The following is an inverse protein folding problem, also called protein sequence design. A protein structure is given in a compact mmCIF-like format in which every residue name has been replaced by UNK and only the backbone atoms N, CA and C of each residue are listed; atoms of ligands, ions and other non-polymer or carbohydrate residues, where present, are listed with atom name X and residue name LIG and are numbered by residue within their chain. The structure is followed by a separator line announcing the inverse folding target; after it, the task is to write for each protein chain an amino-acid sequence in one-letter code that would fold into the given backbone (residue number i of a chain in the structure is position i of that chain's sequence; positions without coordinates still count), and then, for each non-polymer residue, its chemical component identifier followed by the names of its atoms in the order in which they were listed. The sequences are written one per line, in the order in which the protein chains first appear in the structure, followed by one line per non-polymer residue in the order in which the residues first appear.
data_IF_604063364000
#
_entry.id   IF_604063364000
#
_cell.length_a   1.000
_cell.length_b   1.000
_cell.length_c   1.000
_cell.angle_alpha   90.00
_cell.angle_beta   90.00
_cell.angle_gamma   90.00
#
_symmetry.space_group_name_H-M   'P 1'
#
loop_
_entity.id
_entity.type
_entity.pdbx_description
1 polymer ?
#
# COMPACT_ATOMS: atom_id res chain seq x y z
N UNK A 1 9.31 4.21 -11.32
CA UNK A 1 10.62 3.77 -11.93
C UNK A 1 11.13 2.92 -13.00
N UNK A 2 12.88 3.23 -13.14
CA UNK A 2 13.42 2.23 -14.41
C UNK A 2 13.01 1.13 -14.84
N UNK A 3 12.68 0.90 -15.50
CA UNK A 3 12.77 -0.61 -16.15
C UNK A 3 13.79 -1.70 -15.98
N UNK A 4 15.24 -1.20 -15.81
CA UNK A 4 16.44 -1.93 -15.38
C UNK A 4 15.38 -2.20 -13.82
N UNK A 5 15.52 -1.33 -12.62
CA UNK A 5 14.88 -1.19 -11.25
C UNK A 5 14.07 -2.46 -11.06
N UNK A 6 12.61 -2.38 -12.05
CA UNK A 6 11.73 -3.30 -12.21
C UNK A 6 11.81 -4.73 -12.54
N UNK A 7 13.03 -4.87 -13.31
CA UNK A 7 13.28 -6.34 -13.96
C UNK A 7 13.93 -7.09 -12.38
N UNK A 8 14.90 -6.17 -11.98
CA UNK A 8 16.04 -6.41 -10.53
C UNK A 8 14.80 -6.69 -9.53
N UNK A 9 14.06 -6.00 -9.47
CA UNK A 9 13.40 -6.44 -8.64
C UNK A 9 12.49 -7.57 -8.25
N UNK A 10 11.88 -7.61 -9.23
CA UNK A 10 10.89 -9.01 -9.87
C UNK A 10 11.90 -10.58 -9.71
N UNK A 11 13.62 -10.11 -9.89
CA UNK A 11 14.25 -11.20 -9.70
C UNK A 11 14.71 -11.59 -8.86
N UNK A 12 14.74 -10.86 -7.66
CA UNK A 12 15.23 -10.21 -6.70
C UNK A 12 14.24 -11.16 -5.51
N UNK A 13 12.86 -10.56 -5.66
CA UNK A 13 11.69 -11.34 -4.66
C UNK A 13 11.73 -12.90 -5.01
N UNK A 14 11.64 -13.13 -6.72
CA UNK A 14 12.03 -14.91 -6.48
C UNK A 14 12.96 -15.56 -6.06
N UNK A 15 14.17 -14.88 -5.65
CA UNK A 15 14.79 -15.32 -4.74
C UNK A 15 14.74 -15.60 -3.28
N UNK A 16 13.70 -14.50 -2.61
CA UNK A 16 13.70 -14.69 -1.44
C UNK A 16 12.35 -15.32 -1.31
N UNK A 17 11.48 -15.78 -2.01
CA UNK A 17 10.50 -16.46 -2.76
C UNK A 17 9.96 -17.32 -0.88
N UNK A 18 11.05 -18.53 -0.82
CA UNK A 18 10.92 -19.63 0.05
C UNK A 18 10.95 -18.87 1.49
N UNK A 19 12.15 -17.95 1.78
CA UNK A 19 12.35 -16.81 2.83
C UNK A 19 10.66 -16.62 3.34
N UNK A 20 9.87 -15.65 2.50
CA UNK A 20 8.65 -15.15 2.45
C UNK A 20 7.31 -16.29 2.71
N UNK A 21 7.67 -17.25 2.12
CA UNK A 21 6.63 -18.26 2.18
C UNK A 21 6.78 -18.84 3.98
N UNK A 22 8.14 -19.54 4.18
CA UNK A 22 8.43 -19.51 5.06
C UNK A 22 8.24 -18.61 6.44
N UNK A 23 8.29 -17.71 6.28
CA UNK A 23 7.90 -16.25 7.19
C UNK A 23 6.69 -16.13 7.54
N UNK A 24 5.45 -16.83 6.85
CA UNK A 24 4.38 -16.66 7.17
C UNK A 24 3.99 -17.44 7.92
N UNK A 25 4.29 -18.84 8.89
CA UNK A 25 4.23 -19.74 9.40
C UNK A 25 5.14 -18.66 11.20
N UNK A 26 5.17 -17.56 10.81
CA UNK A 26 6.61 -17.55 12.12
C UNK A 26 5.46 -15.96 12.40
N UNK A 27 4.49 -15.40 10.89
CA UNK A 27 4.09 -13.86 11.54
C UNK A 27 3.60 -13.59 9.97
N UNK A 28 3.94 -11.93 9.74
CA UNK A 28 3.89 -10.97 8.64
C UNK A 28 5.56 -11.13 8.38
N UNK A 29 6.01 -11.53 7.33
CA UNK A 29 6.93 -11.38 6.44
C UNK A 29 6.99 -10.07 5.54
N UNK A 30 8.07 -9.10 6.01
CA UNK A 30 8.53 -7.81 5.61
C UNK A 30 9.16 -7.72 4.49
N UNK A 31 9.25 -7.03 3.44
CA UNK A 31 10.31 -7.32 2.29
C UNK A 31 10.79 -6.07 2.53
N UNK A 32 12.16 -6.22 2.71
CA UNK A 32 13.05 -4.74 3.55
C UNK A 32 13.82 -4.88 2.58
N UNK A 33 14.66 -3.76 1.94
CA UNK A 33 15.17 -3.07 0.99
C UNK A 33 15.54 -1.97 0.94
N UNK A 34 17.08 -1.80 -0.11
CA UNK A 34 17.26 -0.43 -0.05
C UNK A 34 17.71 -0.61 -1.92
N UNK A 35 16.99 0.39 -2.57
CA UNK A 35 17.83 0.92 -3.79
C UNK A 35 18.22 1.73 -4.18
N UNK A 36 19.44 1.66 -4.65
CA UNK A 36 20.32 3.28 -4.73
C UNK A 36 20.32 3.26 -6.47
N UNK A 37 20.28 4.70 -6.95
CA UNK A 37 20.62 4.91 -8.39
C UNK A 37 22.14 4.74 -8.33
N UNK A 38 22.28 4.22 -9.24
CA UNK A 38 23.62 4.59 -9.46
C UNK A 38 23.96 5.57 -10.16
N UNK A 39 25.11 6.57 -10.19
CA UNK A 39 25.25 7.76 -10.81
C UNK A 39 25.84 7.47 -12.30
N UNK A 40 24.93 7.92 -13.75
CA UNK A 40 25.39 7.29 -14.68
C UNK A 40 25.05 6.52 -15.30
N UNK A 41 25.22 6.09 -16.98
CA UNK A 41 24.35 5.27 -17.57
C UNK A 41 24.60 4.00 -17.98
N UNK A 42 25.88 3.63 -16.89
CA UNK A 42 26.63 2.03 -17.62
C UNK A 42 26.47 1.83 -16.21
N UNK A 43 25.93 1.95 -15.00
CA UNK A 43 25.41 1.08 -13.91
C UNK A 43 24.39 0.85 -13.71
N UNK A 44 24.07 -0.37 -13.54
CA UNK A 44 23.20 -1.59 -13.05
C UNK A 44 22.21 -1.21 -11.83
N UNK A 45 21.48 -0.91 -11.66
CA UNK A 45 20.70 -0.47 -10.05
C UNK A 45 21.29 -1.38 -8.95
N UNK A 46 21.71 -0.63 -8.30
CA UNK A 46 22.06 -1.74 -7.10
C UNK A 46 20.58 -1.57 -5.91
N UNK A 47 19.99 -3.36 -6.16
CA UNK A 47 18.43 -3.49 -4.79
C UNK A 47 19.24 -4.16 -4.17
N UNK A 48 19.22 -4.18 -2.82
CA UNK A 48 19.77 -5.32 -1.68
C UNK A 48 17.84 -5.81 -1.52
N UNK A 49 17.77 -6.87 -1.45
CA UNK A 49 16.08 -7.42 -0.57
C UNK A 49 16.55 -8.31 0.09
N UNK A 50 15.82 -8.19 1.56
CA UNK A 50 15.73 -9.12 2.94
C UNK A 50 14.73 -9.10 3.46
N UNK A 51 14.49 -10.54 4.33
CA UNK A 51 13.14 -10.97 4.52
C UNK A 51 13.35 -10.69 6.01
N UNK A 52 12.43 -9.89 6.47
CA UNK A 52 12.27 -10.10 8.10
C UNK A 52 10.80 -10.17 8.87
N UNK A 53 10.37 -11.26 9.77
CA UNK A 53 9.19 -11.69 10.53
C UNK A 53 8.85 -10.57 11.33
N UNK A 54 7.63 -9.86 11.33
CA UNK A 54 6.87 -9.60 12.16
C UNK A 54 6.00 -10.34 13.11
N UNK A 55 5.93 -10.83 14.54
CA UNK A 55 4.60 -11.65 15.22
C UNK A 55 3.32 -10.63 14.76
N UNK A 56 3.02 -9.51 14.45
CA UNK A 56 1.79 -9.13 14.27
C UNK A 56 1.39 -7.63 13.57
N UNK A 57 2.60 -6.88 13.14
CA UNK A 57 2.72 -5.89 12.98
C UNK A 57 2.58 -5.69 11.20
N UNK A 58 1.93 -5.09 10.78
CA UNK A 58 2.34 -4.62 9.26
C UNK A 58 2.74 -3.21 8.66
N UNK A 59 4.06 -3.26 8.50
CA UNK A 59 4.60 -1.72 9.03
C UNK A 59 4.55 -1.57 7.32
N UNK A 60 4.49 -0.57 6.63
CA UNK A 60 5.19 0.03 5.21
C UNK A 60 5.36 1.07 6.00
N UNK A 61 7.00 1.37 5.33
CA UNK A 61 8.04 2.39 5.23
C UNK A 61 8.40 3.02 3.71
N UNK A 62 8.50 3.93 3.17
CA UNK A 62 9.43 4.31 2.21
C UNK A 62 9.87 5.32 2.54
N UNK A 63 11.34 5.40 2.42
CA UNK A 63 12.42 6.68 2.46
C UNK A 63 13.07 7.13 1.49
N UNK A 64 13.29 8.19 0.51
CA UNK A 64 14.08 8.43 0.24
C UNK A 64 14.76 9.99 0.29
N UNK A 65 16.43 9.65 0.11
CA UNK A 65 17.32 10.08 0.54
C UNK A 65 18.06 10.09 -0.11
N UNK A 66 19.06 11.37 -0.84
CA UNK A 66 20.16 11.12 -1.46
C UNK A 66 20.81 10.04 -2.48
N UNK A 67 19.75 10.15 -3.16
CA UNK A 67 19.83 9.05 -4.48
C UNK A 67 19.75 7.90 -3.89
N UNK A 68 19.10 7.68 -2.75
CA UNK A 68 18.67 5.76 -2.54
C UNK A 68 16.92 5.75 -2.13
N UNK A 69 16.62 4.70 -1.91
CA UNK A 69 14.89 4.38 -1.47
C UNK A 69 15.46 3.27 -0.39
N UNK A 70 15.01 3.73 0.52
CA UNK A 70 15.09 2.50 1.52
C UNK A 70 13.38 2.22 1.76
N UNK A 71 13.47 1.05 2.11
CA UNK A 71 12.22 0.73 2.39
C UNK A 71 11.87 -0.63 3.19
N UNK A 72 10.44 -0.43 3.49
CA UNK A 72 9.97 -2.12 4.01
C UNK A 72 8.26 -2.20 3.66
N UNK A 73 8.17 -3.14 3.50
CA UNK A 73 6.54 -3.73 2.42
C UNK A 73 6.60 -4.83 3.45
N UNK A 74 4.99 -5.28 3.61
CA UNK A 74 4.57 -6.53 4.39
C UNK A 74 3.99 -7.13 3.24
N UNK A 75 4.46 -8.67 2.99
CA UNK A 75 3.83 -9.38 1.95
C UNK A 75 2.53 -9.68 2.26
N UNK A 76 1.45 -9.70 1.44
CA UNK A 76 -0.04 -9.67 2.46
C UNK A 76 -0.26 -11.52 1.41
N UNK A 77 0.69 -12.02 1.01
CA UNK A 77 0.40 -12.99 0.39
C UNK A 77 2.17 -13.60 -0.51
N UNK A 78 1.83 -15.27 -0.33
CA UNK A 78 3.06 -15.56 -1.18
C UNK A 78 3.25 -16.13 -2.79
N UNK A 79 2.37 -15.34 -3.29
CA UNK A 79 1.75 -15.11 -5.05
C UNK A 79 2.92 -14.11 -5.41
N UNK A 80 3.98 -14.44 -6.08
CA UNK A 80 5.43 -13.69 -6.34
C UNK A 80 4.55 -12.60 -7.08
N UNK A 81 3.92 -12.93 -8.16
CA UNK A 81 3.34 -11.26 -9.22
C UNK A 81 2.48 -10.67 -8.81
N UNK A 82 1.63 -11.07 -7.57
CA UNK A 82 0.97 -10.25 -7.05
C UNK A 82 1.84 -9.60 -5.88
N UNK A 83 2.85 -9.92 -5.29
CA UNK A 83 3.56 -9.12 -4.47
C UNK A 83 4.60 -8.72 -5.15
N UNK A 84 5.21 -8.58 -6.56
CA UNK A 84 6.01 -8.16 -7.32
C UNK A 84 4.44 -6.80 -7.90
N UNK A 85 3.70 -6.70 -8.22
CA UNK A 85 2.99 -5.88 -8.25
C UNK A 85 2.83 -4.62 -7.33
N UNK A 86 2.44 -5.63 -5.86
CA UNK A 86 2.18 -4.24 -4.73
C UNK A 86 3.01 -3.67 -4.19
N UNK A 87 4.48 -4.84 -4.19
CA UNK A 87 5.81 -3.88 -4.00
C UNK A 87 6.08 -2.88 -4.87
N UNK A 88 6.09 -2.99 -6.14
CA UNK A 88 5.94 -1.71 -7.25
C UNK A 88 5.38 -0.87 -7.37
N UNK A 89 3.76 -0.84 -6.96
CA UNK A 89 3.47 0.48 -6.82
C UNK A 89 3.53 1.39 -5.43
N UNK A 90 3.74 0.71 -4.34
CA UNK A 90 4.52 0.99 -2.98
C UNK A 90 5.69 2.11 -3.59
N UNK A 91 6.52 1.41 -4.29
CA UNK A 91 8.05 2.32 -5.06
C UNK A 91 8.00 2.88 -5.71
N UNK A 92 6.67 3.17 -6.48
CA UNK A 92 6.59 4.06 -7.75
C UNK A 92 5.65 5.08 -7.01
N UNK A 93 5.12 5.17 -5.56
CA UNK A 93 4.26 6.04 -4.25
C UNK A 93 2.76 5.99 -5.63
N UNK A 94 2.42 4.89 -5.48
CA UNK A 94 1.40 4.62 -6.25
C UNK A 94 0.44 4.01 -5.36
N UNK A 95 0.36 3.47 -4.61
CA UNK A 95 -0.02 2.73 -3.91
C UNK A 95 -0.35 3.73 -2.15
N UNK A 96 -1.24 4.75 -1.99
CA UNK A 96 -2.53 3.92 -1.57
C UNK A 96 -1.61 3.05 -0.70
N UNK A 97 -1.42 3.39 0.74
CA UNK A 97 -0.80 3.11 2.20
C UNK A 97 -1.44 1.39 2.12
N UNK A 98 -0.16 0.26 2.56
CA UNK A 98 -1.04 -0.58 2.42
C UNK A 98 -2.10 -1.12 3.22
N UNK A 99 -2.91 -1.80 3.21
CA UNK A 99 -4.38 -2.42 3.43
C UNK A 99 -4.82 -1.26 4.63
N UNK A 100 -4.43 -0.28 4.94
CA UNK A 100 -4.57 0.68 6.24
C UNK A 100 -5.89 1.67 5.12
N UNK A 101 -7.33 1.85 5.68
CA UNK A 101 -7.93 3.22 5.46
C UNK A 101 -7.13 4.12 6.26
N UNK A 102 -6.50 5.39 6.25
CA UNK A 102 -6.10 6.03 7.28
C UNK A 102 -6.40 7.43 6.66
N UNK A 103 -6.71 8.62 7.87
CA UNK A 103 -6.97 9.82 7.73
C UNK A 103 -5.54 10.75 6.84
N UNK A 104 -6.14 11.27 5.86
CA UNK A 104 -5.48 11.95 4.85
C UNK A 104 -5.36 11.56 3.42
N UNK A 105 -6.06 10.18 3.71
CA UNK A 105 -5.65 9.59 2.41
C UNK A 105 -7.06 9.78 1.04
N UNK A 106 -6.02 10.36 -0.16
CA UNK A 106 -6.60 9.94 -1.46
C UNK A 106 -7.22 8.77 -2.26
N UNK A 107 -8.72 9.18 -2.37
CA UNK A 107 -9.59 7.64 -3.59
C UNK A 107 -9.54 8.61 -4.51
N UNK A 108 -9.31 7.63 -5.61
CA UNK A 108 -9.82 7.86 -7.16
C UNK A 108 -10.83 7.16 -8.04
N UNK A 109 -11.78 7.96 -8.82
CA UNK A 109 -12.70 7.13 -9.33
C UNK A 109 -13.91 6.96 -8.51
N UNK A 110 -14.47 5.79 -8.66
CA UNK A 110 -16.15 5.51 -8.12
C UNK A 110 -15.70 5.64 -6.24
N UNK A 111 -16.04 6.14 -5.25
CA UNK A 111 -15.69 5.59 -3.93
C UNK A 111 -15.86 4.56 -3.29
N UNK A 112 -17.35 3.68 -3.65
CA UNK A 112 -17.45 2.48 -3.25
C UNK A 112 -16.84 1.48 -3.63
N UNK A 113 -16.29 1.61 -5.09
CA UNK A 113 -15.65 0.78 -5.39
C UNK A 113 -13.97 0.79 -5.06
N UNK A 114 -13.79 1.89 -4.63
CA UNK A 114 -12.32 1.98 -4.07
C UNK A 114 -12.20 1.48 -2.61
N UNK A 115 -13.63 1.69 -1.78
CA UNK A 115 -13.38 1.10 -0.71
C UNK A 115 -13.36 -0.12 -0.41
N UNK A 116 -14.57 -0.59 -1.29
CA UNK A 116 -14.28 -2.32 -1.91
C UNK A 116 -13.09 -2.77 -2.24
N UNK A 117 -12.00 -2.45 -3.32
CA UNK A 117 -10.54 -2.85 -3.76
C UNK A 117 -9.92 -3.31 -2.33
N UNK A 118 -10.38 -2.22 -1.33
CA UNK A 118 -9.34 -2.07 0.01
C UNK A 118 -10.07 -3.42 1.01
N UNK A 119 -10.98 -4.49 0.59
CA UNK A 119 -11.65 -5.43 1.44
C UNK A 119 -12.56 -4.94 2.26
N UNK A 120 -12.93 -3.89 2.30
CA UNK A 120 -14.57 -3.46 2.88
C UNK A 120 -15.47 -4.01 2.33
N UNK A 121 -16.75 -4.40 3.08
CA UNK A 121 -17.97 -4.22 2.56
C UNK A 121 -18.97 -2.75 3.09
N UNK A 122 -19.31 -2.18 1.92
CA UNK A 122 -20.11 -1.20 2.25
C UNK A 122 -21.29 -1.53 2.93
N UNK A 123 -21.70 -0.82 3.94
CA UNK A 123 -22.98 -1.14 4.30
C UNK A 123 -24.18 -0.04 3.63
N UNK A 124 -23.96 0.95 4.44
CA UNK A 124 -24.09 2.33 4.41
C UNK A 124 -23.54 3.74 3.43
N UNK A 125 -23.73 4.68 2.89
CA UNK A 125 -23.15 5.49 2.49
C UNK A 125 -23.81 7.08 2.14
N UNK A 126 -23.58 8.35 3.47
CA UNK A 126 -24.57 9.08 3.03
C UNK A 126 -23.78 10.47 2.41
N UNK A 127 -24.47 11.32 1.92
CA UNK A 127 -23.73 12.74 1.04
C UNK A 127 -24.10 13.98 1.69
N UNK A 128 -23.36 14.67 2.38
CA UNK A 128 -24.04 15.89 2.70
C UNK A 128 -23.33 16.55 2.57
N UNK A 129 -23.95 17.80 1.93
CA UNK A 129 -23.61 19.14 1.80
C UNK A 129 -22.99 20.36 2.49
N UNK A 130 -22.66 20.71 2.25
CA UNK A 130 -21.53 21.72 3.26
C UNK A 130 -21.06 22.99 2.98
N UNK A 131 -21.85 23.59 2.98
CA UNK A 131 -21.22 25.03 2.29
C UNK A 131 -20.94 24.79 1.09
N UNK A 132 -19.06 25.12 0.21
CA UNK A 132 -18.96 25.04 -1.07
C UNK A 132 -18.08 23.71 -1.49
N UNK A 133 -18.42 22.53 -0.12
CA UNK A 133 -17.91 21.35 0.04
C UNK A 133 -18.96 20.15 0.10
N UNK A 134 -18.78 18.87 -0.17
CA UNK A 134 -19.42 17.45 -0.17
C UNK A 134 -18.57 16.56 1.07
N UNK A 135 -19.22 16.32 2.07
CA UNK A 135 -19.10 15.13 2.99
C UNK A 135 -19.49 13.97 2.48
N UNK A 136 -18.86 12.43 2.69
CA UNK A 136 -19.76 11.43 2.55
C UNK A 136 -19.32 10.95 4.08
N UNK A 137 -20.26 10.29 4.52
CA UNK A 137 -20.26 9.25 5.73
C UNK A 137 -20.30 8.44 4.83
N UNK A 138 -19.56 6.76 5.23
CA UNK A 138 -19.72 5.55 4.94
C UNK A 138 -19.68 4.80 6.09
N UNK A 139 -20.17 3.69 6.06
CA UNK A 139 -20.46 2.43 7.41
C UNK A 139 -20.29 1.77 6.19
N UNK A 140 -19.15 0.49 7.11
CA UNK A 140 -18.66 -0.51 6.34
C UNK A 140 -17.93 -1.36 7.49
N UNK A 141 -17.68 -2.71 6.94
CA UNK A 141 -17.36 -3.75 7.32
C UNK A 141 -15.92 -4.33 7.23
N UNK A 142 -15.02 -4.72 7.76
CA UNK A 142 -13.82 -5.57 7.36
C UNK A 142 -13.72 -6.14 8.41
N UNK A 143 -13.00 -7.48 7.72
CA UNK A 143 -12.84 -8.45 8.79
C UNK A 143 -13.56 -8.94 10.10
N UNK A 144 -14.97 -8.48 9.98
CA UNK A 144 -15.84 -8.59 11.08
C UNK A 144 -16.20 -7.70 11.46
N UNK A 145 -15.24 -6.29 11.46
CA UNK A 145 -15.58 -5.22 12.14
C UNK A 145 -15.68 -4.05 11.72
N UNK A 146 -16.77 -3.42 12.36
CA UNK A 146 -17.50 -2.05 11.87
C UNK A 146 -16.49 -0.83 11.60
N UNK A 147 -16.64 0.15 11.26
CA UNK A 147 -16.01 0.99 10.58
C UNK A 147 -17.26 1.89 10.08
N UNK A 148 -16.96 3.21 10.95
CA UNK A 148 -17.67 4.65 10.66
C UNK A 148 -16.40 5.48 9.47
N UNK A 149 -16.78 5.93 8.48
CA UNK A 149 -15.15 6.60 7.63
C UNK A 149 -15.70 8.06 7.04
N UNK A 150 -15.21 9.01 7.32
CA UNK A 150 -15.93 10.46 6.66
C UNK A 150 -15.00 10.61 5.51
N UNK A 151 -15.33 10.90 4.49
CA UNK A 151 -15.00 11.41 3.42
C UNK A 151 -15.06 13.15 3.07
N UNK A 152 -14.39 13.67 2.44
CA UNK A 152 -14.22 14.95 1.82
C UNK A 152 -14.29 14.60 -0.16
N UNK A 153 -15.34 15.39 -0.63
CA UNK A 153 -15.24 15.04 -2.22
C UNK A 153 -14.59 16.56 -2.52
N UNK A 154 -12.95 16.23 -2.68
CA UNK A 154 -12.15 17.63 -3.51
C UNK A 154 -12.69 17.33 -4.70
N UNK A 155 -12.77 16.86 -5.33
CA UNK A 155 -13.62 17.24 -7.07
C UNK A 155 -14.08 15.89 -7.44
N UNK A 156 -14.40 15.62 -8.66
CA UNK A 156 -15.43 14.70 -9.58
C UNK A 156 -14.53 13.53 -9.26
N UNK A 157 -14.39 12.77 -8.80
CA UNK A 157 -14.22 11.47 -8.68
C UNK A 157 -12.51 11.31 -7.55
N UNK A 158 -12.29 12.84 -7.09
CA UNK A 158 -11.79 12.74 -5.73
C UNK A 158 -12.16 12.96 -4.54
N UNK A 159 -11.56 11.81 -3.57
CA UNK A 159 -12.14 12.01 -2.58
C UNK A 159 -10.62 12.00 -1.29
N UNK A 160 -10.85 12.40 -0.04
CA UNK A 160 -9.96 12.36 1.14
C UNK A 160 -10.46 11.77 2.11
N UNK A 161 -9.91 10.36 2.65
CA UNK A 161 -10.77 10.55 4.05
C UNK A 161 -10.00 10.77 5.15
N UNK A 162 -11.11 12.11 6.00
CA UNK A 162 -10.97 12.77 6.99
C UNK A 162 -10.61 12.28 8.42
N UNK A 163 -11.69 10.62 8.03
CA UNK A 163 -11.68 10.02 9.90
C UNK A 163 -12.25 8.80 9.82
N UNK A 164 -11.63 7.73 10.58
CA UNK A 164 -12.44 6.35 10.32
C UNK A 164 -12.14 6.09 11.57
N UNK A 165 -13.21 5.39 12.28
CA UNK A 165 -13.55 5.05 13.48
C UNK A 165 -14.03 3.91 13.86
N UNK A 166 -13.02 2.36 14.64
CA UNK A 166 -13.97 1.56 14.70
C UNK A 166 -15.24 1.65 15.55
N UNK A 167 -16.14 0.47 15.23
CA UNK A 167 -17.29 0.65 15.96
C UNK A 167 -17.66 -0.61 16.66
#
# INVERSE_FOLDING_TARGET
MNPKIRRELARKLELVRDEIEDGFQYGVPHIVGEIRNAPDDDGYPNLSLSVVVFENARYSFLLREDGRALFMYPAENSNPRRLFFNLWRFLDGKDHSGGRFEPGMHLRGILRSAIQRAGFEVLWMNVRPAGDGEYIDVWAVKDGVRYNMLFEKISSGEYVLLEIEKV
#
